data_IF_998212807011
#
_entry.id   IF_998212807011
#
_cell.length_a   1.000
_cell.length_b   1.000
_cell.length_c   1.000
_cell.angle_alpha   90.00
_cell.angle_beta   90.00
_cell.angle_gamma   90.00
#
_symmetry.space_group_name_H-M   'P 1'
#
loop_
_entity.id
_entity.type
_entity.pdbx_description
1 polymer ?
#
# COMPACT_ATOMS: atom_id res chain seq x y z
N UNK A 1 -16.17 11.17 13.90
CA UNK A 1 -16.39 11.87 12.43
C UNK A 1 -14.99 10.77 11.81
N UNK A 2 -15.64 9.56 10.84
CA UNK A 2 -14.58 8.93 10.48
C UNK A 2 -13.24 10.01 8.92
N UNK A 3 -14.58 10.91 8.42
CA UNK A 3 -14.13 11.78 7.41
C UNK A 3 -13.49 13.63 8.00
N UNK A 4 -12.37 13.88 8.08
CA UNK A 4 -12.38 15.62 8.15
C UNK A 4 -13.24 16.41 7.24
N UNK A 5 -12.75 15.77 5.53
CA UNK A 5 -13.66 17.01 4.45
C UNK A 5 -14.85 15.60 3.79
N UNK A 6 -15.85 15.78 3.18
CA UNK A 6 -16.84 14.94 2.44
C UNK A 6 -16.51 15.02 1.12
N UNK A 7 -16.41 16.27 0.53
CA UNK A 7 -15.47 16.40 -0.80
C UNK A 7 -14.43 15.67 -1.11
N UNK A 8 -14.19 14.82 -2.22
CA UNK A 8 -13.13 14.10 -2.44
C UNK A 8 -12.26 14.59 -3.25
N UNK A 9 -12.48 15.83 -3.72
CA UNK A 9 -11.65 16.98 -4.44
C UNK A 9 -11.03 17.89 -3.52
N UNK A 10 -11.42 17.94 -2.30
CA UNK A 10 -10.92 18.77 -1.43
C UNK A 10 -9.95 17.66 -0.69
N UNK A 11 -10.46 16.94 -0.33
CA UNK A 11 -9.42 15.33 0.44
C UNK A 11 -8.18 15.59 -0.78
N UNK A 12 -8.01 15.38 -2.08
CA UNK A 12 -7.03 15.59 -2.95
C UNK A 12 -6.71 16.51 -2.63
N UNK A 13 -6.91 18.14 -2.61
CA UNK A 13 -6.03 19.24 -2.26
C UNK A 13 -5.50 19.90 -1.20
N UNK A 14 -5.96 18.83 0.28
CA UNK A 14 -5.15 18.40 1.29
C UNK A 14 -4.16 17.78 0.70
N UNK A 15 -4.13 16.89 0.27
CA UNK A 15 -2.92 15.87 0.06
C UNK A 15 -1.55 16.91 -0.34
N UNK A 16 -2.16 16.99 -1.76
CA UNK A 16 -1.51 18.21 -2.36
C UNK A 16 -0.72 18.92 -1.41
N UNK A 17 -1.15 19.75 -0.58
CA UNK A 17 -0.41 20.43 0.14
C UNK A 17 0.07 20.00 1.64
N UNK A 18 0.04 19.10 1.69
CA UNK A 18 1.04 18.20 2.35
C UNK A 18 2.43 17.66 2.14
N UNK A 19 2.00 17.17 0.22
CA UNK A 19 3.43 16.41 -0.40
C UNK A 19 4.10 17.77 -0.46
N UNK A 20 3.47 18.36 -0.40
CA UNK A 20 4.34 19.89 -1.61
C UNK A 20 5.13 20.62 -0.47
N UNK A 21 5.02 19.81 0.94
CA UNK A 21 5.86 20.69 1.78
C UNK A 21 7.44 19.67 1.90
N UNK A 22 7.28 18.34 1.57
CA UNK A 22 8.53 17.43 1.16
C UNK A 22 9.90 17.81 0.87
N UNK A 23 10.60 18.24 0.88
CA UNK A 23 12.32 18.71 0.32
C UNK A 23 12.00 18.38 -1.63
N UNK A 24 12.14 18.91 -2.35
CA UNK A 24 12.74 18.56 -3.68
C UNK A 24 13.36 17.30 -4.14
N UNK A 25 14.91 17.25 -3.02
CA UNK A 25 15.52 16.39 -3.13
C UNK A 25 14.77 15.07 -2.74
N UNK A 26 14.05 14.95 -2.49
CA UNK A 26 13.48 13.34 -1.72
C UNK A 26 12.58 13.05 -2.81
N UNK A 27 12.56 11.92 -3.55
CA UNK A 27 11.82 11.92 -4.46
C UNK A 27 10.41 10.74 -3.71
N UNK A 28 9.18 10.88 -4.35
CA UNK A 28 8.02 10.19 -4.00
C UNK A 28 7.39 9.70 -5.04
N UNK A 29 7.30 8.39 -4.40
CA UNK A 29 6.43 7.32 -5.65
C UNK A 29 4.76 6.82 -5.08
N UNK A 30 4.12 7.39 -5.75
CA UNK A 30 2.73 7.17 -5.08
C UNK A 30 1.78 6.39 -6.06
N UNK A 31 1.32 5.14 -5.18
CA UNK A 31 -0.13 4.58 -5.86
C UNK A 31 -0.91 4.06 -5.48
N UNK A 32 -2.41 4.27 -5.98
CA UNK A 32 -3.40 4.46 -5.82
C UNK A 32 -3.96 2.81 -4.83
N UNK A 33 -5.19 3.16 -4.09
CA UNK A 33 -5.80 2.30 -3.28
C UNK A 33 -6.88 2.77 -3.36
N UNK A 34 -7.91 1.69 -2.99
CA UNK A 34 -9.29 1.28 -2.93
C UNK A 34 -10.13 2.52 -2.48
N UNK A 35 -9.72 3.66 -1.93
CA UNK A 35 -10.63 4.52 -1.69
C UNK A 35 -10.32 6.16 -2.23
N UNK A 36 -9.35 5.66 -3.56
CA UNK A 36 -8.20 6.70 -4.04
C UNK A 36 -9.46 6.68 -5.11
N UNK A 37 -9.20 8.00 -5.91
CA UNK A 37 -9.81 8.52 -7.04
C UNK A 37 -9.83 7.44 -8.41
N UNK A 38 -10.83 7.35 -9.35
CA UNK A 38 -10.16 6.18 -10.33
C UNK A 38 -10.95 5.13 -10.18
N UNK A 39 -10.03 3.81 -10.99
CA UNK A 39 -10.40 2.56 -11.09
C UNK A 39 -10.68 2.28 -9.66
N UNK A 40 -11.47 1.60 -9.56
CA UNK A 40 -11.30 0.27 -8.12
C UNK A 40 -11.15 -0.90 -8.12
N UNK A 41 -10.98 -1.62 -9.40
CA UNK A 41 -10.53 -2.59 -9.50
C UNK A 41 -9.26 -2.74 -9.54
N UNK A 42 -8.69 -3.76 -9.09
CA UNK A 42 -7.07 -3.96 -9.16
C UNK A 42 -7.46 -4.60 -10.99
N UNK A 43 -6.13 -4.68 -11.24
CA UNK A 43 -5.12 -3.40 -11.07
C UNK A 43 -5.56 -2.36 -11.98
N UNK A 44 -5.17 -0.66 -11.09
CA UNK A 44 -5.61 0.02 -11.13
C UNK A 44 -4.62 1.32 -11.53
N UNK A 45 -4.82 1.62 -12.41
CA UNK A 45 -4.28 2.82 -13.21
C UNK A 45 -3.75 3.95 -12.15
N UNK A 46 -2.84 4.86 -12.10
CA UNK A 46 -2.30 5.86 -11.70
C UNK A 46 -3.78 6.82 -11.44
N UNK A 47 -3.80 7.78 -9.77
CA UNK A 47 -4.32 8.36 -9.70
C UNK A 47 -5.06 9.29 -10.98
N UNK A 48 -6.12 9.74 -11.77
CA UNK A 48 -6.45 10.66 -12.60
C UNK A 48 -6.09 11.83 -12.32
N UNK A 49 -4.81 12.50 -13.74
CA UNK A 49 -5.04 14.04 -13.67
C UNK A 49 -5.58 14.92 -13.58
N UNK A 50 -6.60 14.67 -13.87
CA UNK A 50 -8.19 15.64 -13.39
C UNK A 50 -8.26 16.19 -12.22
N UNK A 51 -7.81 14.97 -11.50
CA UNK A 51 -7.82 15.06 -9.89
C UNK A 51 -6.52 15.82 -8.84
N UNK A 52 -5.16 15.37 -9.82
CA UNK A 52 -4.22 15.36 -9.46
C UNK A 52 -3.10 15.88 -10.41
N UNK A 53 -3.23 17.00 -11.01
CA UNK A 53 -2.68 17.94 -12.22
C UNK A 53 -1.36 17.93 -11.39
N UNK A 54 -1.56 19.25 -10.24
CA UNK A 54 -0.52 19.44 -9.83
C UNK A 54 1.10 18.41 -9.36
N UNK A 55 0.31 17.37 -8.98
CA UNK A 55 0.96 16.09 -8.74
C UNK A 55 2.20 15.70 -9.57
N UNK A 56 1.43 15.86 -10.92
CA UNK A 56 1.85 15.16 -12.35
C UNK A 56 3.14 15.99 -12.52
N UNK A 57 3.01 17.58 -12.38
CA UNK A 57 4.05 18.41 -12.90
C UNK A 57 5.18 18.65 -12.10
N UNK A 58 5.41 17.66 -10.31
CA UNK A 58 6.87 18.14 -9.83
C UNK A 58 7.26 16.92 -10.09
N UNK A 59 9.06 17.24 -10.40
CA UNK A 59 9.94 16.00 -10.66
C UNK A 59 10.35 15.72 -10.00
N UNK A 60 9.21 15.64 -8.99
CA UNK A 60 10.44 14.73 -8.03
C UNK A 60 8.95 13.80 -7.66
N UNK A 61 8.29 13.82 -8.10
CA UNK A 61 7.05 13.32 -7.81
C UNK A 61 6.85 12.21 -8.67
N UNK A 62 6.69 10.71 -8.72
CA UNK A 62 6.46 9.86 -9.64
C UNK A 62 4.19 9.19 -9.29
N UNK A 63 3.82 9.09 -9.96
CA UNK A 63 2.03 8.74 -10.39
C UNK A 63 2.07 7.54 -10.57
N UNK A 64 1.86 6.52 -9.98
CA UNK A 64 2.10 5.33 -10.66
C UNK A 64 0.44 4.23 -10.49
N UNK A 65 0.64 3.03 -11.04
CA UNK A 65 -0.07 2.16 -10.95
C UNK A 65 -0.03 1.05 -9.94
N UNK A 66 -0.96 0.57 -9.29
CA UNK A 66 -0.97 -0.02 -8.31
C UNK A 66 -1.44 -1.86 -8.91
N UNK A 67 -0.66 -2.65 -9.16
CA UNK A 67 1.03 -2.55 -7.98
C UNK A 67 1.47 -2.13 -9.08
N UNK A 68 3.03 -1.80 -8.61
CA UNK A 68 4.08 -1.48 -9.55
C UNK A 68 5.14 -1.92 -8.65
N UNK A 69 6.51 -2.59 -9.78
CA UNK A 69 7.42 -2.66 -9.65
C UNK A 69 8.73 -1.56 -9.73
N UNK A 70 9.41 -1.34 -8.67
CA UNK A 70 10.28 -0.02 -8.74
C UNK A 70 11.51 -0.67 -8.61
N UNK A 71 12.79 -0.12 -9.30
CA UNK A 71 14.29 -0.40 -8.70
C UNK A 71 14.84 0.85 -8.53
N UNK A 72 15.61 0.78 -7.24
CA UNK A 72 16.25 1.83 -6.71
C UNK A 72 17.22 1.22 -6.04
N UNK A 73 18.50 1.49 -7.06
CA UNK A 73 19.52 1.43 -6.76
C UNK A 73 19.76 -0.05 -6.88
N UNK A 74 19.77 -0.81 -7.65
CA UNK A 74 19.49 -2.27 -7.98
C UNK A 74 18.91 -2.96 -6.33
N UNK A 75 17.97 -2.21 -6.10
CA UNK A 75 16.82 -2.67 -5.18
C UNK A 75 15.52 -2.87 -5.63
N UNK A 76 14.88 -4.00 -5.73
CA UNK A 76 13.74 -4.33 -6.36
C UNK A 76 11.98 -4.05 -5.59
N UNK A 77 11.61 -3.19 -5.67
CA UNK A 77 10.35 -2.79 -4.78
C UNK A 77 9.07 -3.07 -5.01
N UNK A 78 8.52 -4.21 -4.76
CA UNK A 78 6.90 -4.68 -5.20
C UNK A 78 6.00 -3.51 -4.49
N UNK A 79 5.77 -2.37 -4.85
CA UNK A 79 4.69 -1.93 -3.99
C UNK A 79 3.08 -2.36 -4.52
N UNK A 80 2.51 -2.38 -3.49
CA UNK A 80 0.73 -2.88 -3.73
C UNK A 80 0.29 -2.79 -2.61
N UNK A 81 -0.96 -2.09 -2.69
CA UNK A 81 -1.72 -1.61 -1.74
C UNK A 81 -2.38 -2.39 -0.55
N UNK A 82 -2.23 -3.76 -1.69
CA UNK A 82 -2.89 -4.79 -0.24
C UNK A 82 -4.56 -4.99 -0.16
N UNK A 83 -5.14 -5.07 -1.24
CA UNK A 83 -6.56 -5.24 -1.03
C UNK A 83 -6.73 -6.78 -1.07
N UNK A 84 -6.29 -7.48 -1.32
CA UNK A 84 -6.46 -8.85 -1.69
C UNK A 84 -6.48 -9.54 -0.04
N UNK A 85 -5.41 -8.81 0.64
CA UNK A 85 -5.33 -9.14 1.97
C UNK A 85 -6.63 -9.78 2.62
N UNK A 86 -7.86 -9.24 2.25
CA UNK A 86 -9.15 -9.33 3.17
C UNK A 86 -9.43 -10.83 2.57
N UNK A 87 -8.97 -11.18 1.56
CA UNK A 87 -9.76 -12.66 0.44
C UNK A 87 -8.75 -13.34 1.60
N UNK A 88 -7.23 -13.16 1.65
CA UNK A 88 -6.40 -14.40 1.94
C UNK A 88 -6.72 -14.51 3.20
N UNK A 89 -7.08 -13.25 4.30
CA UNK A 89 -7.34 -13.60 5.79
C UNK A 89 -8.81 -14.03 5.51
N UNK A 90 -9.46 -13.94 4.79
CA UNK A 90 -10.74 -14.72 4.97
C UNK A 90 -10.91 -15.94 4.45
N UNK A 91 -10.15 -16.66 3.67
CA UNK A 91 -10.21 -17.70 2.90
C UNK A 91 -9.21 -19.15 3.64
N UNK A 92 -7.88 -18.18 4.39
CA UNK A 92 -6.78 -19.03 5.41
C UNK A 92 -6.97 -18.89 6.58
N UNK A 93 -7.08 -20.14 6.95
CA UNK A 93 -6.70 -20.61 8.69
C UNK A 93 -6.05 -20.44 9.18
N UNK A 94 -5.89 -19.50 10.40
CA UNK A 94 -5.07 -18.98 11.07
C UNK A 94 -4.16 -17.55 10.53
N UNK A 95 -4.81 -17.11 10.01
CA UNK A 95 -4.50 -15.80 9.75
C UNK A 95 -5.48 -14.48 10.25
N UNK A 96 -5.42 -13.54 10.67
CA UNK A 96 -5.62 -12.39 11.23
C UNK A 96 -5.10 -10.74 10.57
N UNK A 97 -5.98 -9.89 11.00
CA UNK A 97 -5.48 -8.27 10.38
C UNK A 97 -4.42 -8.20 11.57
N UNK A 98 -4.42 -9.12 12.21
CA UNK A 98 -3.22 -8.81 13.65
C UNK A 98 -1.51 -8.74 13.26
N UNK A 99 -1.96 -10.12 12.13
CA UNK A 99 -0.79 -10.30 11.05
C UNK A 99 -0.65 -10.26 10.14
N UNK A 100 -0.43 -9.18 9.18
CA UNK A 100 -0.69 -9.50 7.74
C UNK A 100 0.56 -9.63 7.10
N UNK A 101 1.65 -9.55 7.46
CA UNK A 101 3.30 -10.07 6.80
C UNK A 101 2.66 -11.62 6.27
N UNK A 102 2.30 -12.64 7.40
CA UNK A 102 1.74 -13.22 7.30
C UNK A 102 0.91 -13.83 5.84
N UNK A 103 0.32 -13.08 5.66
CA UNK A 103 -0.70 -13.08 4.40
C UNK A 103 -0.19 -12.67 3.50
N UNK A 104 0.79 -11.82 3.23
CA UNK A 104 1.69 -11.00 2.37
C UNK A 104 2.48 -11.86 1.95
N UNK A 105 3.09 -13.39 2.78
CA UNK A 105 4.28 -14.33 2.36
C UNK A 105 3.54 -15.16 1.35
N UNK A 106 1.85 -15.68 1.96
CA UNK A 106 1.25 -16.26 0.97
C UNK A 106 0.85 -15.52 -0.50
N UNK A 107 0.65 -14.32 -0.84
CA UNK A 107 0.76 -13.75 -2.08
C UNK A 107 2.03 -14.24 -2.67
N UNK A 108 3.15 -14.11 -1.89
CA UNK A 108 4.66 -14.02 -2.25
C UNK A 108 4.90 -16.24 -2.56
N UNK A 109 4.62 -16.52 -2.17
CA UNK A 109 4.46 -17.88 -1.86
C UNK A 109 3.50 -18.57 -3.29
N UNK A 110 2.51 -17.92 -3.44
CA UNK A 110 1.13 -18.19 -5.10
C UNK A 110 1.67 -17.43 -5.96
N UNK A 111 2.91 -16.60 -6.00
CA UNK A 111 3.42 -15.36 -7.15
C UNK A 111 2.05 -14.76 -7.76
N UNK A 112 1.63 -14.70 -7.16
CA UNK A 112 0.28 -13.73 -6.93
C UNK A 112 -0.18 -12.57 -6.22
N UNK A 113 -0.51 -11.46 -6.54
CA UNK A 113 -0.95 -10.33 -5.25
C UNK A 113 -2.41 -10.77 -5.38
N UNK A 114 -3.35 -11.01 -6.19
CA UNK A 114 -4.36 -11.14 -5.47
C UNK A 114 -5.34 -12.56 -6.43
N UNK A 115 -4.63 -13.86 -5.85
CA UNK A 115 -5.23 -15.19 -6.31
C UNK A 115 -6.94 -15.53 -6.12
N UNK A 116 -7.32 -15.04 -5.35
CA UNK A 116 -8.60 -15.49 -5.31
C UNK A 116 -9.97 -14.50 -6.48
N UNK A 117 -10.41 -15.72 -6.78
CA UNK A 117 -11.73 -14.84 -7.76
C UNK A 117 -12.77 -14.76 -7.17
N UNK A 118 -14.16 -13.57 -7.27
CA UNK A 118 -15.38 -13.94 -6.89
C UNK A 118 -15.43 -13.24 -5.42
N UNK A 119 -14.59 -12.19 -4.72
CA UNK A 119 -14.27 -12.35 -3.42
C UNK A 119 -14.81 -10.79 -3.17
N UNK A 120 -13.85 -10.23 -1.66
CA UNK A 120 -14.21 -9.33 -2.01
C UNK A 120 -13.26 -8.35 -2.83
N UNK A 121 -12.48 -8.60 -3.27
CA UNK A 121 -11.47 -8.16 -3.95
C UNK A 121 -11.99 -7.99 -5.90
N UNK A 122 -12.48 -6.58 -5.93
CA UNK A 122 -12.78 -6.56 -7.34
C UNK A 122 -11.28 -6.45 -8.57
N UNK A 123 -11.87 -7.54 -9.75
CA UNK A 123 -10.88 -7.40 -10.33
C UNK A 123 -10.99 -6.75 -11.66
N UNK A 124 -10.25 -6.36 -12.35
CA UNK A 124 -10.84 -5.96 -14.11
C UNK A 124 -10.51 -6.90 -14.44
N UNK A 125 -11.54 -6.93 -15.97
CA UNK A 125 -10.96 -8.09 -17.00
C UNK A 125 -10.24 -7.41 -17.68
N UNK A 126 -8.81 -7.39 -17.57
CA UNK A 126 -7.85 -7.43 -18.38
C UNK A 126 -7.57 -8.27 -19.86
N UNK A 127 -6.59 -8.19 -20.28
CA UNK A 127 -6.51 -9.26 -21.42
C UNK A 127 -5.10 -9.86 -20.80
N UNK A 128 -3.93 -9.23 -20.14
CA UNK A 128 -3.05 -9.83 -19.45
C UNK A 128 -3.14 -9.94 -17.65
N UNK A 129 -2.67 -10.64 -17.17
CA UNK A 129 -2.89 -10.71 -15.54
C UNK A 129 -1.36 -9.61 -14.73
N UNK A 130 -1.79 -8.48 -14.85
CA UNK A 130 -0.65 -7.72 -14.14
C UNK A 130 -0.79 -8.28 -12.63
N UNK A 131 -1.21 -8.93 -12.11
CA UNK A 131 -1.48 -9.46 -10.47
C UNK A 131 -0.06 -10.82 -10.22
N UNK A 132 0.52 -10.84 -11.57
CA UNK A 132 1.49 -11.70 -11.17
C UNK A 132 2.77 -11.32 -10.64
N UNK A 133 3.18 -12.57 -10.39
CA UNK A 133 4.84 -11.46 -9.59
C UNK A 133 5.79 -12.37 -10.58
N UNK A 134 6.00 -11.84 -11.24
CA UNK A 134 6.81 -12.41 -12.74
C UNK A 134 8.37 -12.17 -12.10
N UNK A 135 8.71 -11.23 -11.24
CA UNK A 135 9.88 -10.91 -10.70
C UNK A 135 10.23 -11.23 -9.32
N UNK A 136 10.69 -11.70 -8.65
CA UNK A 136 11.21 -11.55 -7.33
C UNK A 136 11.58 -10.90 -6.70
N UNK A 137 10.74 -9.75 -6.12
CA UNK A 137 11.27 -8.62 -5.44
C UNK A 137 12.09 -8.82 -4.14
N UNK A 138 12.88 -7.86 -3.52
CA UNK A 138 13.87 -7.63 -2.41
C UNK A 138 12.76 -7.17 -1.48
N UNK A 139 12.09 -6.39 -1.55
CA UNK A 139 10.59 -5.85 -0.55
C UNK A 139 9.44 -5.87 -1.47
N UNK A 140 8.54 -6.36 -0.60
CA UNK A 140 7.24 -6.30 -0.90
C UNK A 140 6.73 -5.35 0.15
N UNK A 141 6.16 -4.40 -0.44
CA UNK A 141 5.39 -3.48 0.29
C UNK A 141 3.67 -3.57 0.20
N UNK A 142 3.13 -3.09 1.31
CA UNK A 142 1.59 -2.65 1.19
C UNK A 142 1.07 -2.21 2.18
N UNK A 143 -0.21 -1.62 2.06
CA UNK A 143 -0.79 -1.11 3.60
C UNK A 143 -2.42 -1.52 3.63
N UNK A 144 -3.09 -1.43 3.48
CA UNK A 144 -4.68 -1.39 3.48
C UNK A 144 -5.17 -1.74 5.10
N UNK A 145 -4.59 -3.15 5.55
CA UNK A 145 -5.22 -3.40 6.82
C UNK A 145 -4.67 -2.28 8.05
N UNK A 146 -3.80 -1.58 7.89
CA UNK A 146 -3.57 -0.15 8.83
C UNK A 146 -3.40 -0.97 10.41
N UNK A 147 -2.12 -1.84 10.30
CA UNK A 147 -1.18 -2.90 10.80
C UNK A 147 0.09 -3.11 10.76
N UNK A 148 1.43 -2.64 11.32
CA UNK A 148 2.33 -2.84 10.95
C UNK A 148 3.06 -3.84 11.09
N UNK A 149 3.37 -4.72 10.21
CA UNK A 149 3.79 -6.04 10.36
C UNK A 149 4.97 -6.25 9.41
N UNK A 150 6.10 -6.61 9.85
CA UNK A 150 7.63 -6.29 8.67
C UNK A 150 8.16 -7.73 9.05
N UNK A 151 8.69 -8.76 8.30
CA UNK A 151 9.04 -9.54 8.11
C UNK A 151 10.40 -10.24 7.04
N UNK A 152 11.22 -11.19 7.37
CA UNK A 152 11.20 -11.17 5.99
C UNK A 152 11.23 -12.98 5.56
N UNK A 153 11.09 -13.20 4.25
CA UNK A 153 10.68 -14.49 4.04
C UNK A 153 11.49 -14.56 2.90
N UNK A 154 12.58 -15.91 3.34
CA UNK A 154 13.48 -16.21 1.91
C UNK A 154 14.01 -15.29 1.15
N UNK A 155 14.89 -13.96 2.40
CA UNK A 155 15.64 -12.93 1.28
C UNK A 155 14.73 -11.75 1.23
N UNK A 156 13.22 -12.23 0.77
CA UNK A 156 12.41 -10.35 0.15
C UNK A 156 11.92 -10.57 1.70
N UNK A 157 11.88 -8.43 1.80
CA UNK A 157 11.80 -8.25 2.73
C UNK A 157 10.24 -7.57 3.04
N UNK A 158 9.19 -7.78 3.48
CA UNK A 158 7.81 -7.99 3.53
C UNK A 158 7.60 -6.32 4.69
N UNK A 159 6.57 -5.81 4.35
CA UNK A 159 6.50 -4.33 4.84
C UNK A 159 5.19 -4.31 4.12
N UNK A 160 4.64 -4.42 5.65
CA UNK A 160 2.77 -3.73 6.19
C UNK A 160 3.09 -2.09 6.97
N UNK A 161 2.78 -1.25 6.19
CA UNK A 161 3.21 0.10 7.04
C UNK A 161 2.51 0.20 7.54
N UNK A 162 1.13 -0.08 7.75
CA UNK A 162 0.24 0.57 8.51
C UNK A 162 -0.46 1.82 8.41
N UNK A 163 -1.08 2.62 8.90
CA UNK A 163 -1.75 3.91 8.85
C UNK A 163 -1.13 4.83 9.52
N UNK A 164 -2.27 6.19 8.83
CA UNK A 164 -2.01 7.66 9.46
C UNK A 164 -3.37 7.88 10.13
N UNK A 165 -4.43 6.89 10.25
CA UNK A 165 -5.65 7.08 10.44
C UNK A 165 -6.06 6.32 11.80
N UNK A 166 -6.52 6.77 13.38
CA UNK A 166 -6.95 6.32 14.09
C UNK A 166 -7.94 5.24 13.84
N UNK A 167 -8.26 4.87 14.92
CA UNK A 167 -8.91 3.56 14.82
C UNK A 167 -10.98 4.21 13.97
N UNK A 168 -11.12 3.55 13.19
CA UNK A 168 -12.73 3.89 12.90
C UNK A 168 -13.83 2.78 13.90
N UNK A 169 -15.05 3.46 13.17
CA UNK A 169 -15.95 2.28 14.12
C UNK A 169 -16.10 1.52 13.52
N UNK A 170 -16.09 1.37 11.95
CA UNK A 170 -15.73 -0.10 11.17
C UNK A 170 -14.82 -1.61 11.93
N UNK A 171 -13.37 -0.50 12.09
CA UNK A 171 -12.04 -1.06 12.67
C UNK A 171 -13.04 -2.40 13.45
N UNK A 172 -12.83 -0.98 14.60
CA UNK A 172 -13.87 -1.69 15.85
C UNK A 172 -14.51 -3.00 15.82
N UNK A 173 -15.68 -2.84 15.04
CA UNK A 173 -16.61 -4.34 14.71
C UNK A 173 -16.28 -4.98 14.60
N UNK A 174 -14.98 -4.82 13.47
CA UNK A 174 -14.46 -5.92 12.60
C UNK A 174 -12.94 -6.73 13.53
N UNK A 175 -13.14 -6.18 14.86
CA UNK A 175 -11.97 -6.30 15.79
C UNK A 175 -10.05 -6.28 15.14
N UNK A 176 -10.14 -4.77 14.56
CA UNK A 176 -9.01 -4.63 13.97
C UNK A 176 -8.73 -3.64 14.76
N UNK A 177 -7.00 -3.38 15.39
CA UNK A 177 -6.65 -2.38 16.31
C UNK A 177 -5.47 -2.19 15.30
N UNK A 178 -5.40 -1.04 14.55
CA UNK A 178 -4.70 -0.17 13.72
C UNK A 178 -3.19 0.58 14.65
N UNK A 179 -2.52 0.84 13.92
CA UNK A 179 -0.99 1.24 14.49
C UNK A 179 -0.53 2.63 13.73
N UNK A 180 -1.48 3.57 14.18
CA UNK A 180 -1.43 5.04 13.21
C UNK A 180 -0.62 5.78 13.91
N UNK A 181 0.23 6.49 13.05
CA UNK A 181 1.79 7.25 13.12
C UNK A 181 3.06 6.98 13.01
N UNK A 182 2.94 5.46 13.07
CA UNK A 182 4.01 4.96 12.71
C UNK A 182 4.66 4.98 11.69
N UNK A 183 6.24 5.57 10.95
CA UNK A 183 6.79 4.93 9.58
C UNK A 183 7.48 3.58 9.76
N UNK A 184 7.41 2.90 8.33
CA UNK A 184 8.70 1.96 8.27
C UNK A 184 9.99 2.96 7.47
N UNK A 185 10.81 2.96 7.76
CA UNK A 185 11.96 3.34 7.54
C UNK A 185 13.23 1.95 6.63
N UNK A 186 13.40 1.72 5.67
CA UNK A 186 14.36 0.84 5.36
C UNK A 186 15.43 1.36 4.63
N UNK A 187 16.43 0.83 5.01
CA UNK A 187 18.14 1.23 4.40
C UNK A 187 18.21 0.26 3.23
N UNK A 188 18.46 0.87 2.23
CA UNK A 188 18.26 -0.01 1.09
C UNK A 188 19.76 -0.93 0.35
N UNK A 189 20.54 -0.51 1.17
CA UNK A 189 22.02 -1.43 0.89
C UNK A 189 22.21 -2.85 2.21
N UNK A 190 21.36 -2.79 3.17
CA UNK A 190 21.45 -3.70 3.86
C UNK A 190 19.79 -4.32 4.07
N UNK A 191 18.84 -3.64 3.38
CA UNK A 191 17.67 -4.38 3.59
C UNK A 191 16.71 -3.79 5.50
N UNK A 192 17.98 -3.74 6.23
CA UNK A 192 17.02 -3.57 7.55
C UNK A 192 16.18 -2.71 7.60
N UNK A 193 14.97 -2.67 8.46
CA UNK A 193 13.92 -1.96 8.95
C UNK A 193 14.20 -1.44 10.03
N UNK A 194 13.76 -0.51 10.29
CA UNK A 194 13.48 0.55 11.53
C UNK A 194 12.49 1.51 11.70
N UNK A 195 11.92 1.53 12.55
CA UNK A 195 10.15 2.15 13.15
C UNK A 195 10.53 3.39 13.52
N UNK A 196 9.76 4.51 13.41
CA UNK A 196 9.98 5.87 13.46
C UNK A 196 8.51 6.09 13.70
N UNK A 197 8.33 5.97 15.39
CA UNK A 197 7.10 6.67 15.88
C UNK A 197 6.93 8.00 16.48
N UNK A 198 6.05 8.63 15.63
CA UNK A 198 5.90 9.99 15.74
C UNK A 198 4.28 10.12 16.92
N UNK A 199 3.65 9.23 17.83
CA UNK A 199 3.42 9.66 18.91
C UNK A 199 4.21 9.31 20.20
N UNK A 200 5.80 9.42 19.85
CA UNK A 200 6.74 9.98 21.16
C UNK A 200 7.40 10.53 20.96
N UNK A 201 6.93 11.76 19.63
CA UNK A 201 7.79 12.99 19.11
C UNK A 201 6.84 13.97 19.59
#
# INVERSE_FOLDING_TARGET
KELLELDAIKQMNHVIELLTKIPEKINIFIIPGNHDLGRRALPQPSIPKEYSKILYEFKNISMLGNPCLLELNGVKILMFHGQSLDDIIATTPGLSYSNPAEAMKILLKARHLSPVYGQRTPLSPEYEDMMVIDQIPDILHSGHVHVIDVQNYKGTLIVNSGAWQAQTKFQQTMGITPTPGIAIVVNLATLQPFRVDFNEI
#
